data_IF_186766430153
#
_entry.id   IF_186766430153
#
_cell.length_a   1.000
_cell.length_b   1.000
_cell.length_c   1.000
_cell.angle_alpha   90.00
_cell.angle_beta   90.00
_cell.angle_gamma   90.00
#
_symmetry.space_group_name_H-M   'P 1'
#
loop_
_entity.id
_entity.type
_entity.pdbx_description
1 polymer ?
#
# COMPACT_ATOMS: atom_id res chain seq x y z
N UNK A 1 -4.98 -19.72 6.70
CA UNK A 1 -5.56 -18.30 6.70
C UNK A 1 -5.54 -17.45 6.10
N UNK A 2 -5.85 -16.02 5.22
CA UNK A 2 -5.75 -15.36 4.26
C UNK A 2 -4.56 -14.05 4.93
N UNK A 3 -4.13 -14.02 4.28
CA UNK A 3 -2.78 -12.67 5.05
C UNK A 3 -2.81 -11.74 3.63
N UNK A 4 -3.61 -10.56 4.17
CA UNK A 4 -3.82 -9.66 3.09
C UNK A 4 -2.30 -8.22 3.42
N UNK A 5 -1.77 -7.72 2.18
CA UNK A 5 -0.58 -6.88 2.74
C UNK A 5 -1.20 -5.49 1.83
N UNK A 6 -1.19 -4.28 2.63
CA UNK A 6 -1.01 -2.75 1.68
C UNK A 6 0.44 -3.50 0.98
N UNK A 7 0.98 -2.61 -0.07
CA UNK A 7 1.57 -3.11 -1.20
C UNK A 7 2.78 -1.45 -0.47
N UNK A 8 2.33 -0.46 -0.97
CA UNK A 8 3.24 0.87 -0.44
C UNK A 8 4.07 1.41 0.63
N UNK A 9 5.07 0.71 1.03
CA UNK A 9 5.37 1.24 2.55
C UNK A 9 5.16 0.06 3.42
N UNK A 10 4.80 -1.01 2.88
CA UNK A 10 4.11 -2.55 3.57
C UNK A 10 5.35 -3.34 3.09
N UNK A 11 4.70 -3.80 1.64
CA UNK A 11 5.58 -4.82 1.23
C UNK A 11 7.28 -4.09 0.17
N UNK A 12 6.62 -2.59 -0.28
CA UNK A 12 7.87 -2.31 -0.93
C UNK A 12 8.48 -0.87 -0.64
N UNK A 13 9.04 -0.63 -0.73
CA UNK A 13 9.54 0.98 -0.63
C UNK A 13 9.87 1.84 -1.94
N UNK A 14 8.65 2.65 -2.22
CA UNK A 14 8.00 2.77 -3.32
C UNK A 14 8.38 4.39 -3.82
N UNK A 15 9.00 5.22 -2.46
CA UNK A 15 9.70 6.34 -2.11
C UNK A 15 9.86 7.71 -3.18
N UNK A 16 11.17 6.61 -4.05
CA UNK A 16 11.97 7.30 -4.68
C UNK A 16 11.10 7.53 -6.16
N UNK A 17 10.64 6.50 -6.85
CA UNK A 17 10.06 6.34 -7.85
C UNK A 17 8.45 7.04 -7.71
N UNK A 18 7.93 7.19 -6.53
CA UNK A 18 7.10 8.14 -6.71
C UNK A 18 7.43 9.49 -6.64
N UNK A 19 8.15 10.16 -5.55
CA UNK A 19 8.56 11.33 -5.69
C UNK A 19 9.14 11.62 -7.00
N UNK A 20 10.02 10.83 -7.63
CA UNK A 20 10.32 11.62 -9.12
C UNK A 20 8.89 11.64 -9.98
N UNK A 21 8.32 11.02 -10.19
CA UNK A 21 7.04 11.06 -11.00
C UNK A 21 5.82 12.39 -10.53
N UNK A 22 6.29 12.15 -9.19
CA UNK A 22 5.28 13.81 -8.75
C UNK A 22 6.24 14.86 -9.47
N UNK A 23 7.76 15.14 -9.22
CA UNK A 23 8.71 16.04 -9.11
C UNK A 23 8.51 16.37 -10.96
N UNK A 24 8.64 15.33 -11.55
CA UNK A 24 8.45 15.28 -13.31
C UNK A 24 7.34 16.24 -13.49
N UNK A 25 6.44 15.83 -13.07
CA UNK A 25 4.35 16.24 -13.36
C UNK A 25 4.61 17.62 -12.64
N UNK A 26 5.28 18.16 -11.67
CA UNK A 26 4.67 19.50 -10.78
C UNK A 26 6.35 20.01 -12.05
N UNK A 27 7.30 20.04 -12.65
CA UNK A 27 8.25 20.72 -13.10
C UNK A 27 7.76 20.86 -14.29
N UNK A 28 6.81 19.79 -14.96
CA UNK A 28 5.88 20.01 -16.69
C UNK A 28 5.18 20.89 -16.60
N UNK A 29 4.52 21.15 -15.20
CA UNK A 29 3.46 22.14 -15.10
C UNK A 29 3.92 23.41 -14.41
N UNK A 30 5.08 23.94 -14.70
CA UNK A 30 5.45 25.24 -13.92
C UNK A 30 6.19 24.87 -12.23
N UNK A 31 5.41 24.45 -11.53
CA UNK A 31 5.53 24.18 -9.84
C UNK A 31 7.03 23.83 -9.30
N UNK A 32 6.78 24.25 -8.02
CA UNK A 32 8.06 24.00 -7.66
C UNK A 32 8.12 22.29 -7.00
N UNK A 33 9.68 21.44 -7.12
CA UNK A 33 10.01 20.05 -7.10
C UNK A 33 10.09 19.92 -5.13
N UNK A 34 9.85 18.54 -4.75
CA UNK A 34 10.15 18.23 -3.59
C UNK A 34 11.39 17.56 -2.99
N UNK A 35 12.69 17.70 -2.49
CA UNK A 35 13.38 16.42 -2.23
C UNK A 35 12.69 15.29 -1.63
N UNK A 36 13.52 14.07 -2.18
CA UNK A 36 12.65 12.94 -2.41
C UNK A 36 12.55 12.47 -0.65
N UNK A 37 13.34 13.09 0.14
CA UNK A 37 12.98 12.83 1.92
C UNK A 37 11.60 13.13 2.48
N UNK A 38 11.04 14.25 1.51
CA UNK A 38 9.85 15.11 2.08
C UNK A 38 8.26 13.95 1.53
N UNK A 39 8.00 13.11 0.91
CA UNK A 39 7.14 12.27 -0.35
C UNK A 39 6.80 11.17 0.96
N UNK A 40 7.61 10.69 1.98
CA UNK A 40 6.70 10.03 3.03
C UNK A 40 5.33 10.50 3.59
N UNK A 41 5.17 11.52 3.83
CA UNK A 41 4.63 12.27 4.26
C UNK A 41 3.23 12.85 3.13
N UNK A 42 3.31 12.93 2.22
CA UNK A 42 2.80 13.50 0.98
C UNK A 42 1.94 12.00 0.56
N UNK A 43 2.67 10.38 0.36
CA UNK A 43 1.74 9.34 -0.23
C UNK A 43 1.22 8.99 0.78
N UNK A 44 0.03 7.69 0.52
CA UNK A 44 -0.94 6.69 1.44
C UNK A 44 -2.47 7.20 1.15
N UNK A 45 -2.45 7.84 0.03
CA UNK A 45 -4.53 8.13 -0.26
C UNK A 45 -4.27 8.03 -1.84
N UNK A 46 -3.44 7.47 -2.93
CA UNK A 46 -3.20 7.50 -4.16
C UNK A 46 -3.06 8.55 -4.59
N UNK A 47 -2.93 8.74 -5.83
CA UNK A 47 -1.82 9.71 -6.86
C UNK A 47 -2.63 11.26 -6.98
N UNK A 48 -4.04 10.90 -6.56
CA UNK A 48 -4.80 11.90 -7.12
C UNK A 48 -4.18 13.37 -5.55
N UNK A 49 -4.23 12.81 -3.87
CA UNK A 49 -3.80 13.09 -2.61
C UNK A 49 -2.35 13.40 -2.66
N UNK A 50 -1.75 12.59 -3.55
CA UNK A 50 -0.21 12.81 -3.40
C UNK A 50 0.16 13.93 -4.69
N UNK A 51 -0.33 14.04 -5.53
CA UNK A 51 -0.88 15.86 -6.53
C UNK A 51 -1.10 16.38 -5.54
N UNK A 52 -1.80 16.73 -5.05
CA UNK A 52 -2.69 17.56 -4.07
C UNK A 52 -1.73 17.92 -2.82
N UNK A 53 -1.59 17.21 -2.22
CA UNK A 53 -0.42 17.93 -1.20
C UNK A 53 0.96 18.44 -1.77
N UNK A 54 1.40 17.92 -2.60
CA UNK A 54 2.47 18.37 -3.31
C UNK A 54 2.19 20.03 -3.92
N UNK A 55 1.31 19.88 -4.17
CA UNK A 55 0.98 21.37 -5.05
C UNK A 55 1.53 22.51 -4.06
N UNK A 56 1.54 23.46 -4.10
CA UNK A 56 1.42 25.03 -3.58
C UNK A 56 -0.22 25.24 -3.13
N UNK A 57 -0.61 25.81 -1.92
CA UNK A 57 -2.21 25.51 -1.78
C UNK A 57 -3.15 26.09 -2.16
N UNK A 58 -2.57 27.15 -2.61
CA UNK A 58 -3.43 27.90 -3.75
C UNK A 58 -4.06 27.37 -5.07
N UNK A 59 -3.18 26.10 -5.15
CA UNK A 59 -3.11 25.53 -6.41
C UNK A 59 -4.21 23.76 -6.28
N UNK A 60 -3.80 23.72 -5.10
CA UNK A 60 -4.97 23.11 -4.79
C UNK A 60 -6.35 22.33 -5.06
N UNK A 61 -6.81 22.23 -6.43
CA UNK A 61 -8.19 22.62 -6.75
C UNK A 61 -8.00 21.26 -7.79
N UNK A 62 -8.96 20.50 -7.86
CA UNK A 62 -9.13 19.08 -8.68
C UNK A 62 -8.38 19.28 -10.80
N UNK A 63 -9.16 20.59 -10.87
CA UNK A 63 -8.32 20.73 -12.30
C UNK A 63 -6.81 20.76 -12.39
N UNK A 64 -6.41 21.28 -11.56
CA UNK A 64 -4.75 21.67 -11.56
C UNK A 64 -4.45 20.11 -10.88
N UNK A 65 -5.04 19.30 -10.17
CA UNK A 65 -4.27 18.17 -9.89
C UNK A 65 -4.54 16.84 -11.57
N UNK A 66 -5.68 16.54 -11.73
CA UNK A 66 -6.15 15.96 -12.67
C UNK A 66 -4.68 16.73 -13.96
N UNK A 67 -4.73 17.90 -14.70
CA UNK A 67 -3.84 18.45 -15.19
C UNK A 67 -2.17 17.39 -15.17
N UNK A 68 -1.75 17.49 -13.11
CA UNK A 68 -0.53 17.18 -13.35
C UNK A 68 -0.39 15.48 -12.93
N UNK A 69 -1.66 15.10 -13.38
CA UNK A 69 -1.77 13.13 -12.86
C UNK A 69 -1.40 12.97 -14.76
N UNK A 70 -1.95 13.49 -15.89
CA UNK A 70 -1.69 13.43 -17.09
C UNK A 70 0.10 13.47 -17.74
N UNK A 71 0.61 14.38 -17.14
CA UNK A 71 1.97 14.28 -16.77
C UNK A 71 2.73 12.68 -15.56
N UNK A 72 2.06 12.56 -14.58
CA UNK A 72 2.43 11.72 -13.41
C UNK A 72 2.61 10.04 -14.45
N UNK A 73 1.08 9.99 -14.57
CA UNK A 73 1.34 8.33 -14.88
C UNK A 73 1.92 7.71 -15.80
N UNK A 74 2.01 8.42 -16.62
CA UNK A 74 2.82 8.20 -18.18
C UNK A 74 4.08 7.83 -17.40
N UNK A 75 4.70 8.84 -17.08
CA UNK A 75 6.21 8.57 -16.22
C UNK A 75 6.23 7.53 -14.95
N UNK A 76 5.20 7.48 -14.44
CA UNK A 76 5.08 6.61 -13.55
C UNK A 76 5.16 4.84 -13.85
N UNK A 77 3.92 4.75 -15.11
CA UNK A 77 4.11 3.36 -15.90
C UNK A 77 5.43 3.34 -16.30
N UNK A 78 5.97 3.68 -16.98
CA UNK A 78 7.59 3.48 -17.21
C UNK A 78 8.70 3.38 -16.43
N UNK A 79 8.49 3.98 -15.35
CA UNK A 79 9.75 4.26 -14.09
C UNK A 79 9.50 3.70 -12.68
N UNK A 80 8.21 2.86 -12.55
CA UNK A 80 7.83 2.73 -11.34
C UNK A 80 7.99 1.45 -10.82
N UNK A 81 9.90 0.93 -11.05
CA UNK A 81 10.35 0.18 -10.35
C UNK A 81 12.12 0.47 -10.74
N UNK A 82 12.28 1.18 -11.31
CA UNK A 82 13.86 1.97 -11.11
C UNK A 82 14.46 2.15 -9.96
N UNK A 83 13.56 2.06 -8.82
CA UNK A 83 14.47 2.52 -7.16
C UNK A 83 13.70 1.67 -6.38
N UNK A 84 12.46 1.13 -6.91
CA UNK A 84 11.38 0.12 -6.12
C UNK A 84 11.62 -1.30 -5.50
N UNK A 85 11.75 -1.41 -4.55
CA UNK A 85 12.41 -2.99 -4.09
C UNK A 85 11.47 -3.66 -2.89
N UNK A 86 11.38 -4.52 -2.33
CA UNK A 86 11.18 -5.06 -1.31
C UNK A 86 11.75 -4.54 -0.25
N UNK A 87 11.29 -4.25 1.07
CA UNK A 87 11.98 -4.47 2.40
C UNK A 87 12.35 -5.25 2.51
N UNK A 88 13.55 -5.58 3.84
CA UNK A 88 14.24 -6.66 3.98
C UNK A 88 13.48 -6.95 4.66
N UNK A 89 13.80 -8.36 3.96
CA UNK A 89 13.21 -9.61 5.22
C UNK A 89 11.24 -9.99 4.89
N UNK A 90 10.86 -9.21 4.11
CA UNK A 90 9.57 -9.21 2.88
C UNK A 90 10.10 -10.34 1.98
N UNK A 91 10.40 -10.89 1.65
CA UNK A 91 10.62 -11.57 0.29
C UNK A 91 11.49 -13.63 0.91
N UNK A 92 11.67 -13.07 2.22
CA UNK A 92 11.85 -14.52 3.38
C UNK A 92 10.39 -15.06 4.35
N UNK A 93 9.58 -13.72 4.67
CA UNK A 93 8.68 -13.69 5.71
C UNK A 93 7.38 -14.73 4.23
N UNK A 94 7.49 -13.88 2.84
CA UNK A 94 5.64 -14.63 2.30
C UNK A 94 6.26 -15.51 1.61
N UNK A 95 7.88 -16.54 1.71
CA UNK A 95 8.15 -17.29 1.35
C UNK A 95 7.91 -18.38 2.18
N UNK A 96 8.17 -17.99 3.58
CA UNK A 96 8.18 -18.82 4.86
C UNK A 96 5.99 -19.00 4.71
N UNK A 97 5.18 -17.66 4.73
CA UNK A 97 3.78 -17.85 4.83
C UNK A 97 3.06 -18.96 3.49
N UNK A 98 3.80 -18.82 2.61
CA UNK A 98 3.28 -19.67 1.47
C UNK A 98 3.66 -21.16 1.55
N UNK A 99 4.69 -21.43 2.16
CA UNK A 99 5.28 -22.40 2.69
C UNK A 99 4.54 -23.08 3.67
N UNK A 100 3.88 -22.05 4.39
CA UNK A 100 3.08 -22.55 5.78
C UNK A 100 1.46 -23.42 4.91
N UNK A 101 0.97 -22.54 3.73
CA UNK A 101 -0.19 -22.95 3.19
C UNK A 101 -1.16 -21.70 3.35
N UNK A 102 -0.69 -20.50 3.55
CA UNK A 102 -1.61 -19.33 3.80
C UNK A 102 -2.00 -18.81 2.14
N UNK A 103 -2.72 -17.86 2.03
CA UNK A 103 -3.68 -17.40 1.11
C UNK A 103 -2.85 -16.26 1.06
N UNK A 104 -2.35 -15.49 0.10
CA UNK A 104 -1.64 -14.17 0.14
C UNK A 104 -2.50 -13.15 -0.95
N UNK A 105 -2.89 -12.18 -0.15
CA UNK A 105 -3.67 -11.10 -1.45
C UNK A 105 -2.49 -9.54 -1.06
N UNK A 106 -2.88 -8.75 -2.07
CA UNK A 106 -2.49 -7.21 -1.72
C UNK A 106 -3.90 -6.61 -1.73
N UNK A 107 -3.95 -5.33 -1.17
CA UNK A 107 -4.92 -4.58 -1.29
C UNK A 107 -4.19 -3.06 -1.37
N UNK A 108 -4.09 -2.50 -2.25
CA UNK A 108 -3.99 -1.24 -2.48
C UNK A 108 -4.50 0.02 -3.24
N UNK A 109 -4.27 1.50 -2.36
CA UNK A 109 -4.98 2.28 -3.03
C UNK A 109 -3.92 3.21 -3.96
N UNK A 110 -3.25 2.12 -4.64
CA UNK A 110 -2.48 2.10 -6.10
C UNK A 110 -3.37 1.94 -7.53
N UNK A 111 -3.57 2.63 -8.15
CA UNK A 111 -4.12 1.87 -9.26
C UNK A 111 -4.02 0.58 -9.78
N UNK A 112 -5.05 -0.30 -10.60
CA UNK A 112 -4.96 -1.53 -10.15
C UNK A 112 -4.05 -2.10 -11.48
N UNK A 113 -3.49 -1.52 -12.37
CA UNK A 113 -2.52 -1.66 -13.51
C UNK A 113 -1.19 -1.75 -13.19
N UNK A 114 -0.86 -0.98 -12.38
CA UNK A 114 0.44 -0.47 -11.62
C UNK A 114 0.63 -1.20 -10.46
N UNK A 115 -0.34 -1.47 -9.79
CA UNK A 115 -0.07 -2.51 -8.98
C UNK A 115 0.11 -4.11 -9.79
N UNK A 116 -0.73 -4.06 -10.07
CA UNK A 116 -0.52 -5.58 -10.75
C UNK A 116 1.27 -6.01 -11.18
N UNK A 117 1.54 -4.48 -12.43
CA UNK A 117 2.77 -4.80 -12.88
C UNK A 117 3.90 -5.23 -11.87
N UNK A 118 3.80 -4.42 -10.85
CA UNK A 118 4.82 -3.96 -9.91
C UNK A 118 4.92 -5.20 -8.84
N UNK A 119 3.85 -5.59 -8.45
CA UNK A 119 3.40 -7.62 -7.84
C UNK A 119 4.73 -8.67 -8.75
N UNK A 120 3.77 -8.74 -10.08
CA UNK A 120 4.02 -9.28 -10.66
C UNK A 120 5.92 -9.42 -11.11
N UNK A 121 6.25 -7.81 -11.23
CA UNK A 121 7.60 -8.45 -11.08
C UNK A 121 8.34 -8.49 -9.98
N UNK A 122 8.22 -7.81 -8.81
CA UNK A 122 8.96 -8.31 -8.20
C UNK A 122 8.59 -9.47 -6.93
N UNK A 123 7.72 -10.11 -6.95
CA UNK A 123 6.78 -11.30 -6.19
C UNK A 123 5.99 -12.02 -7.36
N UNK A 124 7.07 -12.72 -8.43
CA UNK A 124 5.92 -13.34 -9.36
C UNK A 124 5.38 -14.77 -8.70
N UNK A 125 4.42 -15.00 -8.96
CA UNK A 125 3.72 -16.69 -8.76
C UNK A 125 3.27 -16.26 -7.48
N UNK A 126 3.84 -15.16 -6.53
CA UNK A 126 3.63 -15.11 -4.81
C UNK A 126 1.82 -15.11 -4.29
N UNK A 127 1.78 -14.59 -4.97
CA UNK A 127 -0.03 -13.80 -4.21
C UNK A 127 -1.60 -14.35 -5.29
N UNK A 128 -1.65 -14.88 -4.40
CA UNK A 128 -2.94 -15.52 -5.13
C UNK A 128 -4.28 -14.67 -5.81
N UNK A 129 -4.31 -13.19 -5.02
CA UNK A 129 -5.01 -12.08 -5.42
C UNK A 129 -4.06 -11.13 -5.55
N UNK A 130 -4.26 -9.77 -6.38
CA UNK A 130 -3.61 -8.44 -5.96
C UNK A 130 -4.87 -7.61 -6.49
N UNK A 131 -5.75 -7.00 -6.00
CA UNK A 131 -6.18 -5.60 -5.91
C UNK A 131 -5.45 -4.46 -5.35
N UNK A 132 -5.46 -3.40 -6.70
CA UNK A 132 -5.61 -2.27 -6.47
C UNK A 132 -6.89 -1.02 -6.76
N UNK A 133 -6.79 -0.05 -6.47
CA UNK A 133 -7.81 1.14 -6.80
C UNK A 133 -8.25 0.53 -8.46
N UNK A 134 -9.64 0.56 -8.35
CA UNK A 134 -10.23 0.15 -9.36
C UNK A 134 -11.64 1.41 -9.50
N UNK A 135 -12.21 1.62 -10.97
CA UNK A 135 -13.02 2.03 -10.98
C UNK A 135 -14.87 2.19 -10.85
N UNK A 136 -15.18 3.00 -9.81
CA UNK A 136 -16.38 2.34 -9.26
C UNK A 136 -16.70 1.71 -7.77
N UNK A 137 -15.22 1.41 -7.38
CA UNK A 137 -15.29 0.82 -6.07
C UNK A 137 -14.25 1.95 -5.05
N UNK A 138 -15.18 1.88 -3.97
CA UNK A 138 -14.46 3.13 -3.50
C UNK A 138 -12.90 2.62 -2.59
N UNK A 139 -12.03 3.11 -2.40
CA UNK A 139 -10.45 2.70 -2.37
C UNK A 139 -10.65 2.76 -0.06
N UNK A 140 -9.31 2.42 -0.49
CA UNK A 140 -9.79 2.45 1.38
C UNK A 140 -9.68 3.14 1.81
N UNK A 141 -9.98 4.23 3.52
CA UNK A 141 -10.08 3.21 3.97
C UNK A 141 -11.94 2.37 4.14
N UNK A 142 -12.15 2.65 3.12
CA UNK A 142 -13.49 1.42 2.65
C UNK A 142 -13.12 0.19 2.83
N UNK A 143 -13.82 -0.68 3.82
CA UNK A 143 -13.00 -1.83 3.67
C UNK A 143 -13.23 -3.02 2.14
N UNK A 144 -14.38 -2.57 1.41
CA UNK A 144 -14.48 -3.38 -0.08
C UNK A 144 -13.77 -3.93 -0.74
N UNK A 145 -12.33 -3.12 -0.83
CA UNK A 145 -10.86 -3.98 -1.34
C UNK A 145 -10.61 -5.41 -0.43
N UNK A 146 -11.21 -5.43 1.02
CA UNK A 146 -11.25 -6.96 1.55
C UNK A 146 -12.27 -7.59 1.35
N UNK A 147 -13.44 -7.08 1.45
CA UNK A 147 -14.71 -8.07 0.81
C UNK A 147 -14.74 -8.60 -0.47
N UNK A 148 -13.48 -7.97 -1.28
CA UNK A 148 -13.69 -8.47 -2.67
C UNK A 148 -12.56 -9.00 -2.57
N UNK A 149 -11.50 -9.37 -2.06
CA UNK A 149 -10.53 -10.18 -1.77
C UNK A 149 -10.97 -12.07 -0.69
N UNK A 150 -11.80 -11.51 0.19
CA UNK A 150 -12.49 -12.56 1.15
C UNK A 150 -13.41 -13.73 -0.24
N UNK A 151 -14.47 -12.40 -1.01
CA UNK A 151 -15.33 -13.45 -2.23
C UNK A 151 -14.54 -13.79 -3.05
N UNK A 152 -13.34 -13.95 -3.92
CA UNK A 152 -12.89 -14.43 -4.59
C UNK A 152 -12.30 -15.59 -4.33
N UNK A 153 -11.85 -15.77 -3.35
CA UNK A 153 -11.35 -17.39 -2.56
C UNK A 153 -12.35 -17.80 -2.51
N UNK A 154 -13.76 -17.77 -2.46
CA UNK A 154 -14.72 -19.32 -2.48
C UNK A 154 -15.03 -19.08 -1.20
N UNK A 155 -14.14 -19.21 0.17
CA UNK A 155 -14.17 -19.54 0.92
C UNK A 155 -15.03 -19.39 2.19
N UNK A 156 -15.55 -19.76 2.83
CA UNK A 156 -16.11 -19.69 4.08
C UNK A 156 -15.37 -18.98 5.08
N UNK A 157 -14.02 -18.02 4.63
CA UNK A 157 -13.39 -17.77 5.78
C UNK A 157 -14.05 -16.50 6.62
N UNK A 158 -14.46 -17.27 7.76
CA UNK A 158 -14.72 -15.98 8.81
C UNK A 158 -13.38 -15.05 8.47
N UNK A 159 -14.08 -13.66 8.42
CA UNK A 159 -12.45 -12.51 8.69
C UNK A 159 -11.83 -12.71 10.11
N UNK A 160 -12.51 -13.69 10.81
CA UNK A 160 -11.63 -14.39 12.23
C UNK A 160 -10.44 -15.09 11.99
N UNK A 161 -10.11 -15.54 10.45
CA UNK A 161 -9.01 -16.16 10.12
C UNK A 161 -8.01 -15.06 8.88
N UNK A 162 -8.64 -14.09 8.88
CA UNK A 162 -8.24 -13.10 8.36
C UNK A 162 -7.27 -12.32 8.82
N UNK A 163 -5.68 -12.22 8.13
CA UNK A 163 -5.11 -10.74 9.09
C UNK A 163 -5.10 -9.90 7.88
N UNK A 164 -4.54 -8.36 8.20
CA UNK A 164 -4.43 -6.96 7.59
C UNK A 164 -3.23 -6.76 7.96
N UNK A 165 -2.33 -6.65 7.22
CA UNK A 165 -0.76 -6.09 7.31
C UNK A 165 -0.57 -4.42 6.31
N UNK A 166 -0.43 -3.19 7.53
CA UNK A 166 0.27 -2.10 6.66
C UNK A 166 1.21 -1.31 7.36
N UNK A 167 1.57 -0.29 7.05
CA UNK A 167 1.78 0.94 7.69
C UNK A 167 1.57 2.20 7.82
N UNK A 168 -0.05 1.95 7.70
CA UNK A 168 -0.79 3.76 7.66
C UNK A 168 -2.07 3.83 8.38
N UNK A 169 -2.77 4.76 8.91
CA UNK A 169 -3.66 4.86 9.62
C UNK A 169 -5.01 4.93 8.39
N UNK A 170 -4.54 4.99 7.24
CA UNK A 170 -5.77 4.31 6.14
C UNK A 170 -6.16 2.50 6.39
N UNK A 171 -4.88 1.81 6.66
CA UNK A 171 -4.85 0.77 7.10
C UNK A 171 -5.45 0.22 7.73
N UNK A 172 -5.23 1.05 9.02
CA UNK A 172 -6.03 0.62 10.51
C UNK A 172 -7.22 0.83 10.47
N UNK A 173 -8.14 1.72 9.60
CA UNK A 173 -9.40 2.09 9.55
C UNK A 173 -9.96 1.07 8.46
N UNK A 174 -8.83 0.69 7.65
CA UNK A 174 -9.49 -0.41 6.54
C UNK A 174 -9.48 -1.74 6.79
N UNK A 175 -8.63 -2.02 8.02
CA UNK A 175 -8.77 -3.30 8.74
C UNK A 175 -9.82 -3.34 10.03
N UNK A 176 -10.05 -2.20 10.35
CA UNK A 176 -11.28 -2.31 11.95
C UNK A 176 -12.77 -2.53 11.17
N UNK A 177 -12.43 -1.54 10.03
CA UNK A 177 -14.21 -1.81 9.41
C UNK A 177 -14.31 -2.82 8.66
N UNK A 178 -13.38 -3.75 8.15
CA UNK A 178 -13.29 -5.01 7.71
C UNK A 178 -13.83 -5.64 8.88
N UNK A 179 -13.41 -5.65 10.27
CA UNK A 179 -13.38 -6.27 11.04
C UNK A 179 -12.40 -7.66 11.19
N UNK A 180 -11.32 -7.41 10.64
CA UNK A 180 -10.34 -8.45 10.25
C UNK A 180 -9.20 -7.75 11.76
N UNK A 181 -8.16 -8.89 11.77
CA UNK A 181 -7.09 -8.42 12.97
C UNK A 181 -6.01 -7.56 11.99
N UNK A 182 -5.54 -6.64 12.74
CA UNK A 182 -4.90 -5.62 12.43
C UNK A 182 -3.63 -5.67 12.71
N UNK A 183 -2.44 -5.76 11.96
CA UNK A 183 -0.86 -5.58 12.08
C UNK A 183 -0.34 -4.64 11.77
N UNK A 184 -0.15 -3.50 12.46
CA UNK A 184 0.83 -2.26 11.68
C UNK A 184 2.27 -2.31 12.09
N UNK A 185 2.92 -2.22 10.77
CA UNK A 185 4.46 -2.18 10.55
C UNK A 185 4.66 -0.96 11.11
N UNK A 186 6.27 -0.56 11.21
CA UNK A 186 6.70 0.69 11.96
C UNK A 186 8.01 0.92 10.85
N UNK A 187 8.21 -0.09 9.79
CA UNK A 187 9.23 0.47 8.52
C UNK A 187 8.86 1.04 7.47
N UNK A 188 7.42 1.50 7.54
CA UNK A 188 7.09 1.88 6.61
C UNK A 188 7.31 3.86 6.26
N UNK A 189 5.88 4.19 5.43
CA UNK A 189 5.88 5.28 5.69
C UNK A 189 5.08 6.07 6.94
N UNK A 190 4.14 5.99 7.50
CA UNK A 190 4.28 6.17 8.65
C UNK A 190 4.50 6.42 10.17
N UNK A 191 4.73 7.38 10.47
CA UNK A 191 5.36 7.47 12.01
C UNK A 191 5.05 6.56 13.04
N UNK A 192 5.91 6.03 13.55
CA UNK A 192 6.33 5.35 14.85
C UNK A 192 4.89 5.43 15.90
N UNK A 193 4.93 6.92 16.25
CA UNK A 193 3.90 7.72 16.88
C UNK A 193 2.29 7.25 16.36
N UNK A 194 2.49 7.38 14.86
CA UNK A 194 1.07 7.10 14.39
C UNK A 194 0.43 5.92 14.21
N UNK A 195 1.24 4.94 14.44
CA UNK A 195 1.22 3.07 14.28
C UNK A 195 0.25 2.72 16.27
N UNK A 196 1.51 3.44 16.82
CA UNK A 196 1.11 3.13 18.36
C UNK A 196 0.07 3.55 18.76
N UNK A 197 -0.33 5.18 18.41
CA UNK A 197 -1.52 5.44 18.58
C UNK A 197 -2.54 5.17 17.70
N UNK A 198 -2.55 4.31 16.34
CA UNK A 198 -3.78 3.39 16.26
C UNK A 198 -3.86 2.26 16.87
N UNK A 199 -3.04 1.71 17.53
CA UNK A 199 -3.66 0.62 19.00
C UNK A 199 -3.68 -0.88 17.78
N UNK A 200 -2.91 -1.22 17.62
CA UNK A 200 -3.27 -3.01 16.15
C UNK A 200 -3.07 -3.21 17.24
N UNK A 201 -3.78 -4.85 16.94
CA UNK A 201 -3.79 -5.87 17.61
C UNK A 201 -2.10 -6.49 17.80
N UNK A 202 -1.39 -6.11 16.61
CA UNK A 202 0.25 -6.21 16.94
C UNK A 202 0.70 -5.15 16.05
N UNK A 203 1.91 -4.64 16.53
CA UNK A 203 3.36 -3.90 16.17
C UNK A 203 4.40 -4.62 16.11
N UNK A 204 4.57 -4.52 14.88
CA UNK A 204 6.08 -4.97 14.28
C UNK A 204 6.88 -4.07 14.36
N UNK A 205 8.26 -3.99 13.87
CA UNK A 205 9.07 -3.78 13.48
C UNK A 205 9.76 -4.26 12.56
N UNK A 206 10.30 -5.27 12.37
CA UNK A 206 10.77 -6.14 10.96
C UNK A 206 9.70 -7.32 10.96
N UNK A 207 9.69 -7.56 8.66
CA UNK A 207 8.82 -8.63 8.17
C UNK A 207 8.31 -9.84 9.31
N UNK A 208 9.60 -10.49 10.01
CA UNK A 208 9.99 -11.79 10.37
C UNK A 208 8.85 -11.89 11.49
N UNK A 209 8.62 -10.63 12.31
CA UNK A 209 7.55 -10.69 13.41
C UNK A 209 6.54 -10.96 13.13
N UNK A 210 6.25 -10.78 11.89
CA UNK A 210 4.50 -11.45 11.18
C UNK A 210 4.32 -12.62 12.06
N UNK A 211 5.21 -13.58 11.66
CA UNK A 211 5.54 -15.00 12.05
C UNK A 211 5.21 -15.01 13.38
N UNK A 212 5.72 -14.65 14.08
CA UNK A 212 5.38 -14.63 15.66
C UNK A 212 4.14 -14.29 15.85
N UNK A 213 3.37 -13.07 15.41
CA UNK A 213 1.80 -12.12 15.99
C UNK A 213 1.01 -13.65 14.86
N UNK A 214 1.15 -14.88 14.04
CA UNK A 214 0.43 -15.45 13.83
C UNK A 214 0.64 -16.66 14.69
N UNK A 215 1.74 -16.86 15.68
CA UNK A 215 1.75 -18.24 16.24
C UNK A 215 1.09 -17.79 17.63
N UNK A 216 1.15 -16.53 17.84
CA UNK A 216 0.12 -16.10 19.14
C UNK A 216 -0.84 -16.23 18.97
N UNK A 217 -1.69 -16.81 17.73
CA UNK A 217 -3.42 -16.45 17.63
C UNK A 217 -3.68 -18.14 17.14
N UNK A 218 -2.57 -18.94 17.17
CA UNK A 218 -3.15 -20.71 17.37
C UNK A 218 -2.95 -20.85 18.68
#
# INVERSE_FOLDING_TARGET
MIIIFDLDGTLINTISDLGQACNHALAACGFPTHKIEDYPRLVGNGVNKLIERALPQEHRNEETVLRLREYFVPYYDEHNCDFTHPYDGIEQLLKTLKKQGHFLAVASNKYQAATEKIVAQLFPGVFDIVLGERVGVERKPNPQIVYDILSTLNTQHSTLNCLYIGDSLVDAETARAAGVTLVLCTWGFGTREQMEGAKPDYLVNHPLEVLEALEARG
#
